data_IF_287722531998
#
_entry.id   IF_287722531998
#
_cell.length_a   1.000
_cell.length_b   1.000
_cell.length_c   1.000
_cell.angle_alpha   90.00
_cell.angle_beta   90.00
_cell.angle_gamma   90.00
#
_symmetry.space_group_name_H-M   'P 1'
#
loop_
_entity.id
_entity.type
_entity.pdbx_description
1 polymer ?
#
# COMPACT_ATOMS: atom_id res chain seq x y z
N UNK A 1 -64.47 -52.72 80.77
CA UNK A 1 -65.80 -52.24 80.15
C UNK A 1 -65.79 -51.21 79.21
N UNK A 2 -65.54 -51.62 78.02
CA UNK A 2 -66.57 -51.76 76.66
C UNK A 2 -66.74 -50.36 76.06
N UNK A 3 -66.34 -50.27 74.52
CA UNK A 3 -66.91 -49.67 73.73
C UNK A 3 -67.04 -48.06 73.31
N UNK A 4 -66.47 -47.80 72.18
CA UNK A 4 -67.37 -47.22 70.75
C UNK A 4 -65.91 -46.51 70.32
N UNK A 5 -65.37 -46.31 69.54
CA UNK A 5 -65.59 -46.30 67.68
C UNK A 5 -66.44 -44.89 67.79
N UNK A 6 -65.68 -44.29 67.04
CA UNK A 6 -65.68 -43.66 65.76
C UNK A 6 -64.70 -42.52 65.46
N UNK A 7 -64.51 -43.20 63.87
CA UNK A 7 -63.88 -42.65 63.20
C UNK A 7 -64.32 -41.66 62.64
N UNK A 8 -63.47 -40.47 62.89
CA UNK A 8 -63.65 -39.38 61.68
C UNK A 8 -61.78 -39.10 61.37
N UNK A 9 -61.77 -40.20 60.14
CA UNK A 9 -60.70 -39.29 59.28
C UNK A 9 -60.42 -38.18 58.48
N UNK A 10 -60.28 -37.21 59.25
CA UNK A 10 -59.70 -36.16 57.95
C UNK A 10 -58.57 -35.06 58.67
N UNK A 11 -57.69 -35.74 57.52
CA UNK A 11 -56.29 -35.57 57.50
C UNK A 11 -55.98 -33.82 57.50
N UNK A 12 -55.25 -33.26 58.48
CA UNK A 12 -54.78 -31.86 58.69
C UNK A 12 -53.96 -31.02 56.95
N UNK A 13 -55.03 -30.56 57.05
CA UNK A 13 -54.28 -28.89 56.52
C UNK A 13 -54.74 -28.04 57.29
N UNK A 14 -54.10 -27.34 57.51
CA UNK A 14 -54.22 -25.88 58.52
C UNK A 14 -55.10 -25.27 57.82
N UNK A 15 -55.85 -24.57 58.60
CA UNK A 15 -56.50 -23.05 58.54
C UNK A 15 -55.63 -22.04 58.22
N UNK A 16 -54.89 -21.29 57.59
CA UNK A 16 -54.61 -19.71 56.97
C UNK A 16 -54.13 -18.99 58.61
N UNK A 17 -52.70 -19.18 58.30
CA UNK A 17 -51.97 -18.37 59.60
C UNK A 17 -52.09 -16.76 59.05
N UNK A 18 -52.30 -15.76 59.73
CA UNK A 18 -52.46 -14.37 59.34
C UNK A 18 -51.24 -14.14 59.58
N UNK A 19 -50.11 -14.03 58.87
CA UNK A 19 -49.48 -12.87 58.74
C UNK A 19 -47.91 -14.22 58.76
N UNK A 20 -47.35 -14.18 57.04
CA UNK A 20 -46.16 -14.51 56.73
C UNK A 20 -46.01 -15.13 55.05
N UNK A 21 -45.54 -13.62 54.84
CA UNK A 21 -45.37 -14.17 52.79
C UNK A 21 -45.85 -15.59 52.31
N UNK A 22 -47.13 -15.37 52.13
CA UNK A 22 -47.68 -16.67 51.76
C UNK A 22 -47.55 -17.21 49.93
N UNK A 23 -46.64 -17.89 49.95
CA UNK A 23 -46.30 -17.94 48.47
C UNK A 23 -47.11 -19.47 48.51
N UNK A 24 -48.27 -18.93 47.32
CA UNK A 24 -49.51 -19.86 46.84
C UNK A 24 -48.30 -21.08 45.86
N UNK A 25 -48.66 -22.08 45.93
CA UNK A 25 -47.80 -22.83 45.14
C UNK A 25 -48.54 -22.82 43.33
N UNK A 26 -47.66 -22.68 42.52
CA UNK A 26 -48.32 -22.34 41.21
C UNK A 26 -49.37 -23.25 40.74
N UNK A 27 -49.54 -24.27 41.35
CA UNK A 27 -50.94 -25.46 40.77
C UNK A 27 -52.32 -24.36 41.28
N UNK A 28 -51.87 -23.66 42.74
CA UNK A 28 -53.10 -23.55 43.56
C UNK A 28 -53.36 -21.78 42.68
N UNK A 29 -53.36 -21.17 41.79
CA UNK A 29 -53.27 -20.09 41.35
C UNK A 29 -53.86 -20.10 40.26
N UNK A 30 -55.07 -19.12 40.17
CA UNK A 30 -55.38 -19.13 38.58
C UNK A 30 -54.40 -18.31 37.45
N UNK A 31 -55.03 -17.79 36.10
CA UNK A 31 -54.08 -17.53 35.37
C UNK A 31 -53.84 -16.33 35.59
N UNK A 32 -54.72 -15.56 36.44
CA UNK A 32 -53.82 -13.73 36.90
C UNK A 32 -53.34 -13.98 37.78
N UNK A 33 -52.74 -15.05 38.61
CA UNK A 33 -51.97 -15.17 39.63
C UNK A 33 -52.81 -15.05 41.07
N UNK A 34 -54.18 -15.34 40.90
CA UNK A 34 -54.71 -15.01 42.28
C UNK A 34 -55.17 -16.50 43.16
N UNK A 35 -54.11 -17.14 44.15
CA UNK A 35 -54.63 -17.96 45.20
C UNK A 35 -55.93 -18.25 44.95
N UNK A 36 -56.18 -19.37 44.59
CA UNK A 36 -57.58 -20.32 44.05
C UNK A 36 -58.24 -19.12 43.68
N UNK A 37 -58.37 -18.50 42.28
CA UNK A 37 -59.28 -17.61 41.40
C UNK A 37 -59.96 -18.68 40.49
N UNK A 38 -61.04 -17.98 39.96
CA UNK A 38 -61.75 -18.85 39.02
C UNK A 38 -61.55 -18.08 37.57
N UNK A 39 -60.56 -17.80 36.90
CA UNK A 39 -59.99 -17.19 36.03
C UNK A 39 -59.23 -18.27 34.87
N UNK A 40 -59.60 -18.04 33.91
CA UNK A 40 -59.55 -19.12 32.72
C UNK A 40 -58.36 -18.53 31.62
N UNK A 41 -57.61 -19.46 31.09
CA UNK A 41 -57.05 -18.98 29.92
C UNK A 41 -57.57 -18.83 28.85
N UNK A 42 -58.25 -18.29 27.74
CA UNK A 42 -58.47 -18.38 26.46
C UNK A 42 -57.94 -18.56 25.59
N UNK A 43 -58.73 -19.13 24.64
CA UNK A 43 -58.25 -19.51 23.60
C UNK A 43 -56.73 -18.70 22.48
N UNK A 44 -56.76 -17.36 22.96
CA UNK A 44 -55.60 -16.43 22.79
C UNK A 44 -54.42 -16.61 23.89
N UNK A 45 -54.23 -17.61 25.05
CA UNK A 45 -53.50 -17.59 26.39
C UNK A 45 -53.47 -16.53 27.21
N UNK A 46 -54.55 -15.51 27.04
CA UNK A 46 -54.61 -14.34 27.73
C UNK A 46 -55.98 -14.71 28.82
N UNK A 47 -55.89 -14.63 30.41
CA UNK A 47 -56.92 -15.02 31.54
C UNK A 47 -57.56 -13.95 31.25
N UNK A 48 -58.73 -15.07 31.37
CA UNK A 48 -60.01 -14.04 31.46
C UNK A 48 -60.95 -13.54 29.84
N UNK A 49 -59.72 -12.83 28.75
CA UNK A 49 -59.56 -12.31 27.60
C UNK A 49 -60.88 -12.53 27.22
N UNK A 50 -61.43 -11.70 25.91
CA UNK A 50 -62.23 -11.98 25.08
C UNK A 50 -62.36 -12.83 24.02
N UNK A 51 -61.13 -14.35 23.77
CA UNK A 51 -61.29 -14.72 23.06
C UNK A 51 -60.92 -14.43 21.62
N UNK A 52 -61.35 -15.02 20.61
CA UNK A 52 -61.38 -14.81 19.06
C UNK A 52 -62.36 -13.47 18.68
N UNK A 53 -62.05 -13.13 18.10
CA UNK A 53 -63.30 -12.08 17.27
C UNK A 53 -63.84 -12.70 16.25
N UNK A 54 -64.71 -11.87 15.11
CA UNK A 54 -64.76 -12.35 14.37
C UNK A 54 -64.04 -12.49 12.70
N UNK A 55 -63.22 -11.86 13.18
CA UNK A 55 -61.80 -12.11 12.21
C UNK A 55 -60.69 -13.39 12.58
N UNK A 56 -60.99 -14.05 13.66
CA UNK A 56 -60.01 -14.77 14.05
C UNK A 56 -59.24 -14.10 15.07
N UNK A 57 -59.30 -12.90 15.70
CA UNK A 57 -58.15 -12.50 15.87
C UNK A 57 -58.08 -12.32 17.73
N UNK A 58 -56.79 -11.99 17.82
CA UNK A 58 -57.21 -12.20 19.68
C UNK A 58 -57.97 -10.73 20.25
N UNK A 59 -59.36 -10.91 21.18
CA UNK A 59 -59.54 -9.33 21.97
C UNK A 59 -59.95 -8.56 21.06
N UNK A 60 -59.53 -7.09 20.39
CA UNK A 60 -59.71 -6.40 19.75
C UNK A 60 -58.81 -5.87 18.64
N UNK A 61 -58.10 -7.36 18.33
CA UNK A 61 -56.98 -6.84 17.14
C UNK A 61 -58.36 -6.78 15.59
N UNK A 62 -57.43 -6.20 14.54
CA UNK A 62 -58.05 -6.25 13.48
C UNK A 62 -57.21 -6.69 12.48
N UNK A 63 -57.54 -7.17 10.95
CA UNK A 63 -56.71 -7.54 10.15
C UNK A 63 -55.72 -6.66 9.60
N UNK A 64 -54.81 -6.48 9.43
CA UNK A 64 -53.91 -5.32 8.98
C UNK A 64 -53.71 -5.90 7.42
N UNK A 65 -53.72 -4.86 6.61
CA UNK A 65 -53.49 -5.37 4.71
C UNK A 65 -53.01 -6.72 4.08
N UNK A 66 -52.43 -7.34 5.16
CA UNK A 66 -51.82 -8.50 4.41
C UNK A 66 -52.92 -9.86 4.68
N UNK A 67 -53.50 -9.20 5.77
CA UNK A 67 -54.87 -10.43 6.00
C UNK A 67 -54.31 -11.27 7.66
N UNK A 68 -53.45 -10.27 8.01
CA UNK A 68 -52.65 -10.99 9.63
C UNK A 68 -53.47 -10.35 11.02
N UNK A 69 -53.92 -10.83 12.01
CA UNK A 69 -54.15 -10.03 13.17
C UNK A 69 -53.00 -9.13 13.78
N UNK A 70 -53.42 -8.04 13.82
CA UNK A 70 -52.79 -7.05 14.06
C UNK A 70 -51.32 -6.70 13.05
N UNK A 71 -49.97 -6.78 14.15
CA UNK A 71 -48.73 -6.55 13.48
C UNK A 71 -47.74 -7.76 12.83
N UNK A 72 -48.61 -8.76 12.91
CA UNK A 72 -48.18 -10.21 12.52
C UNK A 72 -48.27 -9.87 10.90
N UNK A 73 -46.94 -10.59 10.31
CA UNK A 73 -46.46 -10.02 8.73
C UNK A 73 -46.55 -11.99 8.79
N UNK A 74 -47.37 -12.00 7.39
CA UNK A 74 -47.20 -13.61 6.27
C UNK A 74 -45.47 -13.77 6.35
N UNK A 75 -45.42 -15.23 6.50
CA UNK A 75 -44.10 -15.54 6.12
C UNK A 75 -44.07 -16.25 4.72
N UNK A 76 -43.66 -16.36 3.70
CA UNK A 76 -43.92 -16.79 2.26
C UNK A 76 -44.19 -18.09 1.94
N UNK A 77 -45.08 -18.40 2.74
CA UNK A 77 -46.58 -19.44 2.65
C UNK A 77 -47.49 -18.76 2.92
N UNK A 78 -47.44 -17.66 3.21
CA UNK A 78 -48.88 -16.91 3.61
C UNK A 78 -49.68 -16.96 5.09
N UNK A 79 -48.15 -17.75 5.76
CA UNK A 79 -48.70 -17.70 7.25
C UNK A 79 -48.36 -16.72 8.00
N UNK A 80 -49.51 -15.68 8.96
CA UNK A 80 -49.32 -14.72 10.25
C UNK A 80 -48.12 -15.70 11.06
N UNK A 81 -47.31 -14.81 11.42
CA UNK A 81 -46.54 -15.22 12.36
C UNK A 81 -46.04 -16.44 12.54
N UNK A 82 -45.74 -17.12 11.22
CA UNK A 82 -45.63 -18.27 11.38
C UNK A 82 -43.47 -18.29 11.32
N UNK A 83 -43.28 -19.72 11.29
CA UNK A 83 -41.52 -19.26 10.87
C UNK A 83 -41.15 -18.61 10.07
N UNK A 84 -39.65 -18.07 9.87
CA UNK A 84 -39.75 -17.41 8.90
C UNK A 84 -38.93 -18.42 7.81
N UNK A 85 -39.28 -18.59 7.02
CA UNK A 85 -38.96 -19.22 5.46
C UNK A 85 -38.36 -18.35 4.72
N UNK A 86 -37.29 -18.47 4.22
CA UNK A 86 -36.82 -17.28 3.35
C UNK A 86 -37.33 -17.71 1.69
N UNK A 87 -37.40 -17.08 1.35
CA UNK A 87 -37.33 -17.15 -0.36
C UNK A 87 -36.26 -17.79 -0.66
N UNK A 88 -35.86 -18.27 -1.79
CA UNK A 88 -34.69 -18.96 -2.47
C UNK A 88 -34.22 -17.42 -3.76
N UNK A 89 -33.24 -17.75 -4.04
CA UNK A 89 -33.45 -17.15 -5.46
C UNK A 89 -34.17 -17.01 -6.63
N UNK A 90 -34.65 -18.15 -6.12
CA UNK A 90 -35.89 -18.96 -7.69
C UNK A 90 -37.06 -18.07 -7.34
N UNK A 91 -37.19 -17.00 -6.35
CA UNK A 91 -38.67 -16.67 -5.08
C UNK A 91 -39.62 -18.07 -5.02
N UNK A 92 -38.83 -18.91 -4.66
CA UNK A 92 -39.67 -19.99 -4.17
C UNK A 92 -39.13 -20.31 -2.65
N UNK A 93 -40.37 -20.18 -1.92
CA UNK A 93 -40.27 -20.12 -0.83
C UNK A 93 -39.74 -21.71 0.27
N UNK A 94 -38.86 -21.51 0.85
CA UNK A 94 -38.47 -22.33 1.35
C UNK A 94 -37.17 -23.97 0.23
N UNK A 95 -37.33 -23.17 -0.75
CA UNK A 95 -36.69 -23.70 -2.06
C UNK A 95 -35.35 -23.93 -2.15
N UNK A 96 -34.57 -24.69 -2.54
CA UNK A 96 -32.82 -25.21 -2.79
C UNK A 96 -32.34 -24.03 -3.65
N UNK A 97 -32.89 -23.02 -4.60
CA UNK A 97 -32.06 -22.43 -5.67
C UNK A 97 -31.19 -21.78 -5.02
N UNK A 98 -29.88 -21.76 -5.39
CA UNK A 98 -28.80 -20.72 -4.79
C UNK A 98 -27.96 -20.06 -6.19
N UNK A 99 -27.72 -18.66 -6.13
CA UNK A 99 -27.01 -17.89 -6.71
C UNK A 99 -25.67 -18.26 -7.04
N UNK A 100 -25.16 -18.27 -8.11
CA UNK A 100 -23.93 -18.50 -8.67
C UNK A 100 -23.23 -17.27 -8.50
N UNK A 101 -22.02 -17.91 -8.53
CA UNK A 101 -21.10 -16.54 -8.15
C UNK A 101 -21.13 -15.02 -9.32
N UNK A 102 -21.56 -15.02 -10.05
CA UNK A 102 -21.88 -14.08 -11.10
C UNK A 102 -23.51 -13.26 -10.47
N UNK A 103 -23.97 -13.90 -9.39
CA UNK A 103 -25.19 -13.60 -9.09
C UNK A 103 -26.65 -14.41 -9.78
N UNK A 104 -26.25 -15.12 -10.61
CA UNK A 104 -27.37 -15.96 -11.65
C UNK A 104 -27.96 -17.32 -10.57
N UNK A 105 -29.04 -17.00 -10.63
CA UNK A 105 -29.94 -18.14 -10.04
C UNK A 105 -30.09 -19.33 -10.54
N UNK A 106 -29.32 -20.94 -9.76
CA UNK A 106 -28.77 -21.97 -10.37
C UNK A 106 -28.19 -21.83 -11.55
N UNK A 107 -27.06 -21.06 -11.51
CA UNK A 107 -26.41 -20.64 -12.66
C UNK A 107 -24.69 -22.07 -12.49
N UNK A 108 -24.31 -22.30 -13.64
CA UNK A 108 -23.15 -23.03 -13.50
C UNK A 108 -21.93 -22.61 -13.50
N UNK A 109 -21.43 -21.39 -12.82
CA UNK A 109 -20.17 -20.60 -12.64
C UNK A 109 -20.22 -20.99 -11.35
N UNK A 110 -19.48 -21.87 -10.59
CA UNK A 110 -18.45 -21.86 -9.73
C UNK A 110 -19.13 -23.42 -8.60
N UNK A 111 -19.56 -23.90 -8.99
CA UNK A 111 -19.86 -25.31 -7.75
C UNK A 111 -19.57 -26.56 -8.55
N UNK A 112 -19.11 -26.47 -9.55
CA UNK A 112 -18.48 -28.30 -9.58
C UNK A 112 -17.52 -28.68 -8.98
N UNK A 113 -17.95 -30.16 -8.53
CA UNK A 113 -16.69 -31.21 -7.38
C UNK A 113 -15.32 -30.45 -7.61
N UNK A 114 -14.60 -29.64 -7.23
CA UNK A 114 -13.24 -29.46 -7.34
C UNK A 114 -12.90 -27.67 -7.72
N UNK A 115 -14.21 -26.85 -7.76
CA UNK A 115 -14.00 -25.73 -8.26
C UNK A 115 -14.03 -24.80 -6.80
N UNK A 116 -13.77 -23.48 -7.27
CA UNK A 116 -13.67 -22.45 -6.01
C UNK A 116 -15.24 -22.46 -5.86
N UNK A 117 -16.08 -21.93 -4.59
CA UNK A 117 -17.04 -21.69 -3.96
C UNK A 117 -16.93 -19.84 -4.31
N UNK A 118 -17.39 -19.21 -3.83
CA UNK A 118 -18.12 -17.84 -4.50
C UNK A 118 -17.54 -17.20 -3.04
N UNK A 119 -17.06 -17.84 -2.43
CA UNK A 119 -16.33 -17.45 -0.46
C UNK A 119 -14.35 -17.34 -1.02
N UNK A 120 -14.36 -18.24 -1.71
CA UNK A 120 -12.49 -18.25 -2.48
C UNK A 120 -12.25 -19.59 -1.55
N UNK A 121 -13.31 -20.61 -1.01
CA UNK A 121 -12.49 -21.50 -0.38
C UNK A 121 -12.77 -23.16 -1.43
N UNK A 122 -11.38 -24.10 -1.16
CA UNK A 122 -11.50 -25.50 -1.56
C UNK A 122 -11.43 -26.05 -0.96
N UNK A 123 -11.84 -27.37 -1.18
CA UNK A 123 -11.97 -28.42 -0.15
C UNK A 123 -10.82 -28.92 -0.01
N UNK A 124 -9.83 -28.91 -0.67
CA UNK A 124 -8.58 -29.49 -0.88
C UNK A 124 -6.96 -28.57 -0.34
N UNK A 125 -6.31 -29.43 -0.02
CA UNK A 125 -5.04 -28.69 0.98
C UNK A 125 -3.68 -28.05 0.00
N UNK A 126 -4.50 -27.74 -1.43
CA UNK A 126 -3.41 -26.38 -2.12
C UNK A 126 -3.78 -25.09 -2.55
N UNK A 127 -4.43 -24.55 -1.78
CA UNK A 127 -5.01 -23.18 -1.61
C UNK A 127 -5.12 -22.09 -2.27
N UNK A 128 -5.57 -22.25 -3.63
CA UNK A 128 -5.49 -21.42 -4.89
C UNK A 128 -7.04 -20.86 -5.35
N UNK A 129 -7.72 -20.38 -4.71
CA UNK A 129 -8.74 -19.95 -5.69
C UNK A 129 -9.40 -18.48 -5.68
N UNK A 130 -9.13 -17.84 -6.74
CA UNK A 130 -9.09 -16.45 -6.81
C UNK A 130 -10.61 -15.85 -7.54
N UNK A 131 -11.42 -14.71 -6.30
CA UNK A 131 -13.04 -14.50 -6.71
C UNK A 131 -13.13 -14.27 -8.08
N UNK A 132 -14.05 -14.62 -8.71
CA UNK A 132 -15.00 -14.47 -10.19
C UNK A 132 -14.25 -15.31 -10.99
N UNK A 133 -13.15 -16.60 -10.94
CA UNK A 133 -13.13 -17.48 -11.92
C UNK A 133 -12.21 -16.25 -13.25
N UNK A 134 -11.83 -15.09 -13.23
CA UNK A 134 -11.02 -14.34 -13.35
C UNK A 134 -10.00 -14.57 -13.07
N UNK A 135 -8.73 -14.19 -14.07
CA UNK A 135 -6.86 -14.20 -13.16
C UNK A 135 -6.96 -12.97 -12.18
N UNK A 136 -7.62 -13.31 -10.92
CA UNK A 136 -7.00 -12.17 -9.76
C UNK A 136 -5.54 -12.05 -9.95
N UNK A 137 -5.23 -10.76 -9.46
CA UNK A 137 -3.62 -10.61 -9.85
C UNK A 137 -3.00 -11.01 -8.33
N UNK A 138 -1.87 -11.65 -9.26
CA UNK A 138 -1.46 -12.81 -7.82
C UNK A 138 -1.06 -12.00 -6.63
N UNK A 139 -1.89 -12.08 -5.71
CA UNK A 139 -1.22 -11.45 -3.94
C UNK A 139 -3.12 -10.98 -3.35
N UNK A 140 -4.37 -10.48 -4.14
CA UNK A 140 -4.94 -9.87 -3.32
C UNK A 140 -6.39 -11.27 -3.13
N UNK A 141 -7.24 -10.67 -2.36
CA UNK A 141 -8.14 -11.74 -2.09
C UNK A 141 -9.30 -11.01 -2.43
N UNK A 142 -10.33 -11.67 -2.21
CA UNK A 142 -12.06 -11.60 -2.69
C UNK A 142 -12.95 -10.19 -2.21
N UNK A 143 -12.07 -9.65 -1.19
CA UNK A 143 -12.68 -8.35 -0.66
C UNK A 143 -12.24 -7.21 -1.48
N UNK A 144 -10.91 -7.08 -2.31
CA UNK A 144 -9.81 -6.66 -2.93
C UNK A 144 -8.79 -5.99 -1.74
N UNK A 145 -8.23 -7.29 -1.14
CA UNK A 145 -7.42 -6.29 -0.02
C UNK A 145 -6.41 -7.45 -0.17
N UNK A 146 -5.26 -7.10 -0.51
CA UNK A 146 -4.06 -6.77 -0.29
C UNK A 146 -3.24 -8.30 0.76
N UNK A 147 -3.06 -9.80 -0.13
CA UNK A 147 -2.57 -10.80 1.07
C UNK A 147 -1.24 -10.80 1.00
N UNK A 148 -0.46 -10.39 0.28
CA UNK A 148 1.21 -10.33 0.23
C UNK A 148 1.64 -9.22 1.04
N UNK A 149 2.84 -8.95 1.32
CA UNK A 149 3.35 -7.68 1.44
C UNK A 149 2.97 -6.81 0.45
N UNK A 150 2.75 -5.13 0.72
CA UNK A 150 2.80 -4.26 -0.07
C UNK A 150 4.31 -3.60 -0.10
N UNK A 151 4.91 -3.53 -1.21
CA UNK A 151 5.99 -2.70 -1.97
C UNK A 151 5.65 -1.37 -1.37
N UNK A 152 6.67 -0.36 -1.71
CA UNK A 152 6.65 0.89 -0.94
C UNK A 152 5.83 2.00 -2.33
N UNK A 153 5.46 1.28 -3.31
CA UNK A 153 4.45 1.96 -3.89
C UNK A 153 2.76 1.33 -3.70
N UNK A 154 2.71 0.83 -2.69
CA UNK A 154 1.62 0.21 -2.46
C UNK A 154 0.95 -1.04 -3.53
N UNK A 155 2.00 -1.51 -3.79
CA UNK A 155 1.73 -2.74 -4.89
C UNK A 155 1.78 -3.78 -3.97
N UNK A 156 0.45 -4.64 -4.64
CA UNK A 156 0.27 -6.32 -3.50
C UNK A 156 1.36 -6.99 -4.55
N UNK A 157 2.56 -7.59 -3.29
CA UNK A 157 3.60 -8.61 -3.82
C UNK A 157 4.68 -7.87 -4.87
N UNK A 158 4.65 -6.34 -4.92
CA UNK A 158 5.57 -5.78 -5.81
C UNK A 158 6.67 -6.51 -5.06
N UNK A 159 7.92 -5.80 -5.88
CA UNK A 159 9.41 -6.06 -5.48
C UNK A 159 9.64 -4.82 -5.11
N UNK A 160 9.23 -3.53 -5.54
CA UNK A 160 9.80 -2.12 -4.90
C UNK A 160 10.41 -2.00 -3.74
N UNK A 161 11.41 -1.43 -3.44
CA UNK A 161 11.92 -1.56 -2.20
C UNK A 161 12.59 -0.12 -2.12
N UNK A 162 12.73 0.05 -1.04
CA UNK A 162 12.85 2.07 -0.62
C UNK A 162 14.29 1.88 -0.51
N UNK A 163 14.66 2.57 -1.70
CA UNK A 163 16.16 2.75 -1.25
C UNK A 163 17.14 3.63 -0.62
N UNK A 164 17.97 3.96 -0.42
CA UNK A 164 18.87 4.54 0.23
C UNK A 164 18.46 6.03 0.08
N UNK A 165 17.17 6.39 -0.72
CA UNK A 165 17.25 7.96 -1.00
C UNK A 165 15.78 8.00 -0.21
N UNK A 166 15.13 7.43 0.11
CA UNK A 166 13.27 7.13 0.74
C UNK A 166 12.93 7.58 -0.57
N UNK A 167 13.40 6.73 -1.91
CA UNK A 167 12.76 6.53 -2.90
C UNK A 167 12.21 5.11 -3.46
N UNK A 168 10.83 5.16 -3.58
CA UNK A 168 10.14 3.80 -3.80
C UNK A 168 10.90 3.42 -5.28
N UNK A 169 11.69 2.23 -5.68
CA UNK A 169 11.59 1.68 -6.83
C UNK A 169 13.29 3.12 -7.23
N UNK A 170 13.52 3.20 -6.91
CA UNK A 170 14.45 4.48 -7.38
C UNK A 170 15.89 3.51 -7.52
N UNK A 171 16.91 4.38 -8.09
CA UNK A 171 18.26 3.89 -9.09
C UNK A 171 19.20 4.07 -7.11
N UNK A 172 18.72 4.43 -6.32
CA UNK A 172 19.40 4.82 -5.03
C UNK A 172 20.34 5.90 -5.22
N UNK A 173 21.23 5.89 -4.38
CA UNK A 173 22.13 7.29 -3.84
C UNK A 173 23.21 7.17 -5.43
N UNK A 174 22.57 7.82 -6.16
CA UNK A 174 23.74 7.73 -7.57
C UNK A 174 25.15 8.37 -7.75
N UNK A 175 26.37 7.48 -7.23
CA UNK A 175 27.85 7.90 -6.97
C UNK A 175 27.67 8.89 -5.29
N UNK A 176 28.54 9.92 -5.79
CA UNK A 176 28.93 10.66 -4.36
C UNK A 176 27.61 11.26 -4.12
N UNK A 177 26.58 11.72 -5.31
CA UNK A 177 25.69 12.42 -5.22
C UNK A 177 24.58 12.74 -4.45
N UNK A 178 24.44 11.63 -3.73
CA UNK A 178 23.25 11.06 -3.07
C UNK A 178 21.85 11.21 -3.76
N UNK A 179 20.51 11.83 -3.10
CA UNK A 179 18.81 11.50 -3.62
C UNK A 179 18.27 12.83 -3.89
N UNK A 180 17.47 12.70 -4.85
CA UNK A 180 16.73 13.54 -6.07
C UNK A 180 15.50 13.67 -5.04
N UNK A 181 14.60 14.69 -4.85
CA UNK A 181 15.03 15.86 -5.55
C UNK A 181 16.36 16.72 -4.63
N UNK A 182 17.33 16.51 -5.70
CA UNK A 182 18.58 17.73 -5.49
C UNK A 182 17.76 19.09 -5.31
N UNK A 183 17.33 19.85 -3.86
CA UNK A 183 17.59 21.46 -4.41
C UNK A 183 18.39 22.02 -5.66
N UNK A 184 18.24 23.20 -5.80
CA UNK A 184 18.70 23.95 -7.13
C UNK A 184 19.97 24.52 -6.06
N UNK A 185 21.38 24.32 -6.39
CA UNK A 185 22.75 24.12 -5.78
C UNK A 185 22.91 22.73 -5.51
N UNK A 186 22.81 21.40 -5.97
CA UNK A 186 23.66 20.16 -5.28
C UNK A 186 23.99 19.65 -6.77
N UNK A 187 24.68 19.66 -7.83
CA UNK A 187 25.61 19.49 -8.94
C UNK A 187 26.65 20.31 -9.60
N UNK A 188 27.21 20.46 -8.74
CA UNK A 188 28.88 21.18 -9.49
C UNK A 188 30.23 20.78 -8.83
N UNK A 189 29.89 20.04 -7.81
CA UNK A 189 30.67 19.55 -6.66
C UNK A 189 30.14 21.20 -5.27
N UNK A 190 28.98 21.90 -6.02
CA UNK A 190 27.87 22.59 -5.35
C UNK A 190 27.14 23.15 -6.27
N UNK A 191 26.92 22.52 -7.08
CA UNK A 191 25.34 23.43 -7.97
C UNK A 191 25.18 23.66 -8.55
N UNK A 192 25.73 24.20 -9.98
CA UNK A 192 25.64 25.22 -10.97
C UNK A 192 25.85 24.71 -12.51
N UNK A 193 25.24 25.19 -13.26
CA UNK A 193 25.61 25.20 -15.17
C UNK A 193 26.95 26.15 -14.69
N UNK A 194 28.05 25.18 -14.76
CA UNK A 194 29.43 25.74 -14.67
C UNK A 194 29.66 26.57 -16.18
N UNK A 195 29.25 27.60 -16.19
CA UNK A 195 29.46 28.83 -17.39
C UNK A 195 30.80 29.44 -17.50
N UNK A 196 32.02 29.13 -16.38
CA UNK A 196 32.94 29.84 -16.70
C UNK A 196 34.13 28.60 -15.44
N UNK A 197 35.78 28.28 -15.59
CA UNK A 197 36.16 27.58 -14.89
C UNK A 197 36.28 28.49 -13.74
N UNK A 198 35.90 29.92 -13.10
CA UNK A 198 35.90 30.37 -11.70
C UNK A 198 35.07 30.07 -11.17
N UNK A 199 34.18 29.13 -11.11
CA UNK A 199 32.97 28.87 -10.65
C UNK A 199 33.42 27.29 -10.39
N UNK A 200 34.57 26.35 -10.51
CA UNK A 200 35.04 25.12 -10.03
C UNK A 200 35.76 25.83 -8.67
N UNK A 201 35.93 24.58 -7.98
CA UNK A 201 37.24 24.34 -6.93
C UNK A 201 37.90 24.61 -7.14
N UNK A 202 38.96 24.89 -6.23
CA UNK A 202 40.58 24.85 -6.27
C UNK A 202 41.09 23.43 -7.19
N UNK A 203 42.04 23.68 -8.14
CA UNK A 203 42.81 22.66 -8.64
C UNK A 203 41.75 21.47 -9.13
N UNK A 204 40.88 21.83 -9.89
CA UNK A 204 40.09 21.08 -10.83
C UNK A 204 39.52 21.30 -11.96
N UNK A 205 39.11 20.45 -12.91
CA UNK A 205 39.50 20.34 -14.36
C UNK A 205 38.16 20.13 -14.57
N UNK A 206 37.35 20.62 -15.74
CA UNK A 206 35.80 20.35 -16.14
C UNK A 206 35.84 20.24 -17.60
N UNK A 207 35.55 19.29 -18.18
CA UNK A 207 34.92 19.08 -20.01
C UNK A 207 33.39 19.97 -19.90
N UNK A 208 33.12 21.04 -20.52
CA UNK A 208 31.83 21.01 -21.33
C UNK A 208 31.80 21.80 -22.79
N UNK A 209 31.58 20.54 -23.42
CA UNK A 209 31.36 21.11 -24.82
C UNK A 209 32.41 21.25 -25.45
N UNK A 210 33.41 20.77 -25.06
CA UNK A 210 34.86 20.64 -25.51
C UNK A 210 36.00 21.86 -25.13
N UNK A 211 35.13 22.93 -23.93
CA UNK A 211 35.94 23.38 -23.21
C UNK A 211 36.55 22.80 -22.27
N UNK A 212 38.17 22.80 -21.87
CA UNK A 212 38.32 22.23 -20.63
C UNK A 212 38.88 23.34 -20.05
N UNK A 213 37.60 23.40 -18.64
CA UNK A 213 37.76 24.41 -17.64
C UNK A 213 38.81 24.19 -16.68
N UNK A 214 39.21 25.30 -15.98
CA UNK A 214 40.42 24.61 -15.04
C UNK A 214 40.06 26.05 -13.04
N UNK A 215 40.40 25.67 -12.34
CA UNK A 215 40.64 26.42 -11.93
C UNK A 215 41.98 26.06 -10.76
N UNK A 216 42.78 27.04 -10.39
CA UNK A 216 44.14 26.77 -9.89
C UNK A 216 44.45 27.99 -8.91
N UNK A 217 44.95 27.75 -7.96
CA UNK A 217 45.59 27.95 -7.04
C UNK A 217 46.93 28.55 -6.75
N UNK A 218 47.73 27.71 -7.76
CA UNK A 218 48.85 27.60 -7.83
C UNK A 218 49.19 28.16 -9.75
N UNK A 219 50.68 28.41 -10.24
CA UNK A 219 50.86 28.21 -11.59
C UNK A 219 50.77 27.12 -11.76
N UNK A 220 50.90 26.82 -13.87
CA UNK A 220 50.91 25.63 -14.23
C UNK A 220 52.07 26.34 -15.44
N UNK A 221 53.40 24.69 -15.33
CA UNK A 221 53.79 24.36 -15.81
C UNK A 221 53.78 23.68 -17.08
N UNK A 222 52.83 22.61 -16.49
CA UNK A 222 52.47 21.84 -18.28
C UNK A 222 51.05 20.71 -17.54
N UNK A 223 50.93 20.08 -18.23
CA UNK A 223 49.44 19.60 -18.25
C UNK A 223 49.72 18.09 -19.57
N UNK A 224 49.19 17.33 -18.94
CA UNK A 224 48.81 16.04 -19.63
C UNK A 224 47.26 15.36 -19.20
N UNK A 225 46.49 14.65 -20.13
CA UNK A 225 45.31 14.59 -19.40
C UNK A 225 45.01 13.85 -20.85
N UNK A 226 44.40 12.22 -20.49
CA UNK A 226 44.08 11.49 -21.31
C UNK A 226 41.63 12.25 -21.72
N UNK A 227 42.00 11.49 -22.80
CA UNK A 227 40.24 11.46 -23.08
C UNK A 227 39.76 10.30 -23.53
N UNK A 228 38.29 10.08 -22.61
CA UNK A 228 37.74 9.18 -22.56
C UNK A 228 36.58 9.44 -23.19
N UNK A 229 36.43 8.15 -23.92
CA UNK A 229 34.90 8.12 -24.75
C UNK A 229 34.24 9.23 -26.07
N UNK A 230 35.38 10.04 -26.58
CA UNK A 230 35.49 10.26 -28.17
C UNK A 230 37.29 10.21 -28.09
N UNK A 231 36.91 10.40 -29.69
CA UNK A 231 37.99 10.60 -31.40
C UNK A 231 38.52 11.85 -30.84
N UNK A 232 39.32 12.10 -30.38
CA UNK A 232 40.35 13.56 -30.53
C UNK A 232 40.59 13.80 -32.04
N UNK A 233 40.18 14.75 -32.23
CA UNK A 233 41.01 15.76 -33.45
C UNK A 233 42.40 16.84 -33.53
N UNK A 234 41.92 17.86 -32.57
CA UNK A 234 42.82 18.89 -31.87
C UNK A 234 42.50 19.30 -30.91
N UNK A 235 43.39 20.41 -30.15
CA UNK A 235 43.64 20.55 -28.71
C UNK A 235 44.01 21.92 -29.15
N UNK A 236 43.49 23.19 -28.68
CA UNK A 236 44.00 24.34 -29.02
C UNK A 236 43.46 25.54 -28.15
N UNK A 237 43.68 26.81 -27.94
CA UNK A 237 43.29 27.95 -27.57
C UNK A 237 43.44 27.84 -26.08
N UNK A 238 42.83 29.18 -25.32
CA UNK A 238 42.77 28.98 -24.46
C UNK A 238 43.77 29.74 -23.29
N UNK A 239 43.92 29.50 -21.95
CA UNK A 239 45.03 30.21 -21.14
C UNK A 239 46.87 29.34 -21.72
N UNK A 240 46.54 28.23 -22.42
CA UNK A 240 47.43 27.54 -22.71
C UNK A 240 47.89 28.11 -24.12
N UNK A 241 47.30 28.77 -25.37
CA UNK A 241 47.64 29.92 -25.94
C UNK A 241 48.15 31.12 -25.83
N UNK A 242 47.48 31.75 -24.67
CA UNK A 242 47.84 32.57 -24.13
C UNK A 242 49.19 32.81 -23.49
N UNK A 243 49.78 31.83 -23.03
CA UNK A 243 50.98 31.56 -22.10
C UNK A 243 51.86 30.93 -23.15
N UNK A 244 51.82 30.81 -24.48
CA UNK A 244 52.88 30.23 -25.45
C UNK A 244 52.91 28.75 -25.35
N UNK A 245 52.29 27.98 -24.82
CA UNK A 245 52.08 27.01 -24.75
C UNK A 245 52.32 26.09 -26.06
N UNK A 246 53.05 24.84 -26.44
CA UNK A 246 53.10 24.19 -27.24
C UNK A 246 51.56 23.14 -26.93
N UNK A 247 50.33 23.36 -27.11
CA UNK A 247 49.52 21.89 -26.93
C UNK A 247 49.83 20.60 -27.99
N UNK A 248 49.84 19.81 -27.59
CA UNK A 248 50.30 18.07 -28.84
C UNK A 248 49.16 17.35 -28.45
N UNK A 249 48.36 16.79 -29.16
CA UNK A 249 47.42 16.01 -29.19
C UNK A 249 47.73 14.34 -30.20
N UNK A 250 47.63 13.12 -28.91
CA UNK A 250 47.77 12.08 -29.76
C UNK A 250 45.91 12.14 -30.23
N UNK A 251 45.57 10.33 -30.47
CA UNK A 251 44.48 9.97 -30.62
C UNK A 251 43.63 10.41 -29.36
N UNK A 252 44.07 10.37 -28.41
CA UNK A 252 43.72 9.95 -26.58
C UNK A 252 43.84 10.82 -25.69
N UNK A 253 45.44 10.96 -25.65
CA UNK A 253 46.03 12.15 -24.67
C UNK A 253 46.54 13.16 -25.46
N UNK A 254 46.46 14.70 -24.19
CA UNK A 254 46.34 15.40 -24.49
C UNK A 254 47.93 16.30 -23.52
N UNK A 255 49.08 16.76 -24.38
CA UNK A 255 50.12 17.42 -23.95
C UNK A 255 50.10 18.85 -23.98
N UNK A 256 50.28 19.93 -22.64
CA UNK A 256 50.21 21.02 -23.15
C UNK A 256 51.70 21.32 -22.52
N UNK A 257 52.43 22.11 -22.30
CA UNK A 257 54.15 22.52 -22.17
C UNK A 257 54.89 23.47 -22.89
N UNK A 258 55.52 24.73 -22.53
CA UNK A 258 56.31 25.45 -22.89
C UNK A 258 57.58 25.29 -22.79
N UNK A 259 58.58 25.31 -24.07
CA UNK A 259 60.05 25.14 -24.21
C UNK A 259 60.22 26.35 -23.88
N UNK A 260 60.49 27.56 -23.31
CA UNK A 260 60.96 29.03 -23.08
C UNK A 260 60.09 29.12 -21.49
N UNK A 261 59.66 27.65 -20.62
CA UNK A 261 59.53 27.57 -19.22
C UNK A 261 58.67 28.46 -18.84
N UNK A 262 57.94 29.45 -19.86
CA UNK A 262 56.41 30.04 -19.46
C UNK A 262 55.48 29.31 -18.33
N UNK A 263 54.58 29.61 -17.67
CA UNK A 263 53.54 29.21 -17.24
C UNK A 263 52.57 29.57 -17.32
N UNK A 264 51.32 28.90 -17.05
CA UNK A 264 49.96 30.24 -17.07
C UNK A 264 49.79 30.15 -16.04
N UNK A 265 49.69 31.82 -15.92
CA UNK A 265 49.07 31.92 -14.20
C UNK A 265 48.37 31.54 -13.51
N UNK A 266 48.36 31.47 -11.89
CA UNK A 266 47.28 31.01 -11.33
C UNK A 266 45.68 31.73 -11.06
N UNK A 267 44.87 31.10 -11.08
CA UNK A 267 43.37 31.86 -11.53
C UNK A 267 42.73 30.05 -12.19
N UNK A 268 41.47 30.99 -12.97
CA UNK A 268 40.67 30.43 -13.58
C UNK A 268 40.28 30.94 -14.58
N UNK A 269 39.29 29.75 -15.61
CA UNK A 269 39.31 29.94 -16.82
C UNK A 269 39.28 28.58 -18.00
N UNK A 270 39.33 28.64 -19.30
CA UNK A 270 39.71 27.86 -20.13
C UNK A 270 40.77 27.44 -20.57
N UNK A 271 41.44 26.48 -20.02
CA UNK A 271 42.79 26.21 -20.48
C UNK A 271 43.56 25.63 -21.68
N UNK A 272 42.13 24.72 -22.67
CA UNK A 272 42.30 24.49 -23.65
C UNK A 272 41.10 23.73 -24.81
N UNK A 273 40.59 24.15 -25.69
CA UNK A 273 39.29 23.53 -26.27
C UNK A 273 40.12 22.43 -26.74
N UNK A 274 38.74 22.04 -26.53
CA UNK A 274 38.87 20.47 -27.42
C UNK A 274 37.93 20.29 -28.62
N UNK A 275 38.38 19.88 -30.13
CA UNK A 275 37.85 19.55 -30.89
C UNK A 275 37.41 17.76 -31.03
N UNK A 276 36.29 17.05 -31.33
CA UNK A 276 36.26 15.50 -31.83
C UNK A 276 35.51 15.66 -32.97
N UNK A 277 35.98 14.22 -33.06
CA UNK A 277 35.23 13.57 -34.79
C UNK A 277 33.46 13.81 -34.22
N UNK A 278 33.50 13.03 -33.07
CA UNK A 278 32.14 12.45 -32.24
C UNK A 278 32.01 13.24 -31.12
N UNK A 279 30.66 13.78 -30.82
CA UNK A 279 30.80 14.32 -29.85
C UNK A 279 29.46 13.52 -28.91
N UNK A 280 29.79 12.39 -28.42
CA UNK A 280 29.44 11.22 -27.55
C UNK A 280 28.50 11.82 -26.21
N UNK A 281 27.91 11.73 -25.40
CA UNK A 281 27.11 12.35 -24.59
C UNK A 281 27.95 12.08 -23.28
N UNK A 282 29.33 10.88 -23.05
CA UNK A 282 30.12 10.54 -22.14
C UNK A 282 31.19 11.01 -22.21
N UNK A 283 31.76 12.16 -22.55
CA UNK A 283 33.36 12.06 -22.49
C UNK A 283 34.00 13.14 -21.03
N UNK A 284 34.81 11.78 -21.31
CA UNK A 284 35.17 12.22 -19.30
C UNK A 284 37.22 12.47 -19.60
N UNK A 285 37.79 13.13 -19.09
CA UNK A 285 38.95 13.06 -18.49
C UNK A 285 39.49 12.58 -17.93
N UNK A 286 40.85 11.88 -17.67
CA UNK A 286 41.12 10.50 -16.92
C UNK A 286 43.21 10.60 -16.83
N UNK A 287 44.15 10.38 -15.96
CA UNK A 287 45.10 10.24 -15.75
C UNK A 287 45.77 11.51 -16.20
N UNK A 288 44.88 13.03 -15.12
CA UNK A 288 45.22 14.07 -15.37
C UNK A 288 46.66 14.15 -14.45
N UNK A 289 47.38 14.41 -14.81
CA UNK A 289 48.83 15.26 -14.54
C UNK A 289 49.47 17.00 -14.72
N UNK A 290 48.93 17.57 -14.01
CA UNK A 290 49.49 19.02 -13.89
C UNK A 290 50.80 19.40 -13.31
N UNK A 291 51.71 20.08 -13.68
CA UNK A 291 52.53 19.91 -13.15
C UNK A 291 53.51 21.93 -12.88
N UNK A 292 53.87 22.32 -11.87
CA UNK A 292 53.86 23.54 -11.05
C UNK A 292 55.58 23.44 -11.64
N UNK A 293 55.64 25.23 -11.66
CA UNK A 293 57.26 25.79 -12.14
C UNK A 293 58.04 25.46 -10.85
N UNK A 294 57.87 24.91 -9.54
CA UNK A 294 58.75 24.91 -8.55
C UNK A 294 59.14 23.33 -8.99
N UNK A 295 60.20 23.03 -9.69
CA UNK A 295 60.69 21.73 -9.89
C UNK A 295 60.94 20.69 -8.81
N UNK A 296 60.54 19.14 -8.84
CA UNK A 296 60.87 18.89 -7.56
C UNK A 296 59.49 17.40 -7.90
N UNK A 297 59.67 16.60 -6.82
CA UNK A 297 58.67 15.20 -6.40
C UNK A 297 57.62 16.19 -5.72
N UNK A 298 57.32 17.68 -5.83
CA UNK A 298 56.69 18.51 -5.38
C UNK A 298 55.77 19.48 -6.72
N UNK A 299 56.19 19.02 -7.59
CA UNK A 299 56.01 19.47 -8.84
C UNK A 299 54.71 19.39 -9.41
N UNK A 300 53.80 18.49 -8.74
CA UNK A 300 52.91 17.88 -9.35
C UNK A 300 51.91 18.02 -8.63
N UNK A 301 50.32 18.94 -9.14
CA UNK A 301 49.04 19.61 -8.54
C UNK A 301 48.14 18.17 -8.60
N UNK A 302 47.58 18.06 -7.76
CA UNK A 302 46.76 17.21 -7.52
C UNK A 302 45.71 17.95 -7.90
N UNK A 303 45.53 17.50 -9.16
CA UNK A 303 43.52 18.10 -9.40
C UNK A 303 43.52 16.78 -9.82
N UNK A 304 41.68 17.25 -9.64
CA UNK A 304 40.11 16.95 -9.63
C UNK A 304 39.91 17.06 -10.86
N UNK A 305 38.80 16.05 -11.30
CA UNK A 305 38.12 16.06 -12.52
C UNK A 305 36.39 16.34 -12.12
N UNK A 306 35.85 17.28 -12.64
CA UNK A 306 34.11 17.55 -12.76
C UNK A 306 33.74 16.94 -13.64
N UNK A 307 33.08 15.57 -13.55
CA UNK A 307 31.69 15.46 -15.22
C UNK A 307 31.37 16.46 -14.60
N UNK A 308 30.60 16.78 -15.74
CA UNK A 308 29.15 17.91 -15.80
C UNK A 308 28.54 17.25 -16.73
N UNK A 309 28.27 16.05 -16.61
CA UNK A 309 27.59 15.71 -17.82
C UNK A 309 26.29 15.05 -16.92
#
# INVERSE_FOLDING_TARGET
>A
MNRFFLLILSLFILGCDSGGNDTCPTYDQDCAGECYGDAEIDECGGCDGSGFNEYGCCGDETLNADGCCGDLEPNCLGQCGGAEIPLDCAGVCGGTATEDCNGDCNGTVGIAEGACNCEGDLPNEDDQCTCDGLLGFPGYNCDNECMLPLDCWNACGGLAVIDECDNCGGLGAIYECGCNPLPQGACNCSGENVSSGCELPNNTLSLVDGYVFYNSDTEIAGFQFDVVGADLISASGGAAEDAEFTVSNSSSTILGFSFEANSITQGCGTLTILEFENSSSLIELDEIVISSPTGGNLGSINFSYCSGQ
#
